data_IF_834665311415
#
_entry.id   IF_834665311415
#
_cell.length_a   1.000
_cell.length_b   1.000
_cell.length_c   1.000
_cell.angle_alpha   90.00
_cell.angle_beta   90.00
_cell.angle_gamma   90.00
#
_symmetry.space_group_name_H-M   'P 1'
#
loop_
_entity.id
_entity.type
_entity.pdbx_description
1 polymer ?
#
# COMPACT_ATOMS: atom_id res chain seq x y z
N UNK A 1 -7.17 18.30 -22.13
CA UNK A 1 -6.28 17.17 -21.96
C UNK A 1 -7.39 16.73 -20.32
N UNK A 2 -8.09 15.80 -20.47
CA UNK A 2 -8.21 15.59 -19.00
C UNK A 2 -7.66 14.52 -18.04
N UNK A 3 -7.68 14.50 -16.91
CA UNK A 3 -7.31 13.95 -15.76
C UNK A 3 -6.47 12.42 -16.28
N UNK A 4 -7.21 11.56 -16.63
CA UNK A 4 -7.34 10.03 -17.24
C UNK A 4 -6.11 9.99 -17.58
N UNK A 5 -5.71 11.10 -18.83
CA UNK A 5 -4.71 10.73 -19.84
C UNK A 5 -3.35 11.31 -19.11
N UNK A 6 -3.63 11.85 -18.17
CA UNK A 6 -2.20 12.15 -17.44
C UNK A 6 -1.95 10.93 -16.32
N UNK A 7 -2.81 10.56 -15.60
CA UNK A 7 -2.18 9.73 -14.72
C UNK A 7 -2.28 10.56 -13.50
N UNK A 8 -2.32 9.02 -12.19
CA UNK A 8 -2.24 10.50 -10.92
C UNK A 8 -0.71 10.68 -10.91
N UNK A 9 0.53 10.02 -11.32
CA UNK A 9 1.68 9.84 -11.32
C UNK A 9 2.10 11.39 -12.02
N UNK A 10 1.51 11.81 -13.34
CA UNK A 10 1.69 12.40 -14.47
C UNK A 10 0.99 14.06 -13.33
N UNK A 11 -0.01 14.14 -12.66
CA UNK A 11 -0.62 14.75 -11.72
C UNK A 11 0.55 15.15 -10.90
N UNK A 12 0.46 14.45 -10.27
CA UNK A 12 1.53 14.54 -9.13
C UNK A 12 2.82 15.31 -8.90
N UNK A 13 3.31 14.80 -10.56
CA UNK A 13 5.03 15.54 -11.34
C UNK A 13 4.29 16.60 -11.30
N UNK A 14 3.83 16.86 -12.31
CA UNK A 14 3.22 18.46 -12.41
C UNK A 14 2.76 19.54 -11.50
N UNK A 15 2.11 18.84 -10.16
CA UNK A 15 1.81 19.72 -8.91
C UNK A 15 3.46 20.12 -8.33
N UNK A 16 4.26 19.02 -8.00
CA UNK A 16 5.94 18.84 -7.56
C UNK A 16 6.49 19.92 -8.68
N UNK A 17 6.89 19.91 -10.03
CA UNK A 17 7.30 21.05 -11.14
C UNK A 17 6.55 22.55 -10.58
N UNK A 18 5.78 22.82 -10.06
CA UNK A 18 5.32 23.84 -9.84
C UNK A 18 5.24 24.42 -8.64
N UNK A 19 5.97 23.97 -8.00
CA UNK A 19 6.05 23.66 -6.19
C UNK A 19 4.87 23.74 -5.63
N UNK A 20 3.73 23.23 -5.97
CA UNK A 20 2.17 23.21 -5.35
C UNK A 20 2.43 21.77 -4.64
N UNK A 21 2.91 20.94 -4.51
CA UNK A 21 3.25 19.81 -3.87
C UNK A 21 4.85 19.39 -3.35
N UNK A 22 4.87 18.98 -2.50
CA UNK A 22 6.04 18.37 -1.45
C UNK A 22 5.98 17.27 -0.62
N UNK A 23 7.24 16.25 -0.49
CA UNK A 23 7.14 15.20 -0.21
C UNK A 23 7.40 13.68 -0.45
N UNK A 24 6.78 14.05 -2.04
CA UNK A 24 6.82 12.83 -2.88
C UNK A 24 7.80 12.01 -2.69
N UNK A 25 8.74 11.64 -2.23
CA UNK A 25 9.49 11.24 -1.69
C UNK A 25 9.55 9.49 -0.91
N UNK A 26 8.31 9.89 0.21
CA UNK A 26 8.06 9.31 1.01
C UNK A 26 6.55 8.53 0.85
N UNK A 27 5.91 7.66 1.78
CA UNK A 27 4.45 7.47 1.66
C UNK A 27 4.23 8.18 2.34
N UNK A 28 4.44 9.23 3.01
CA UNK A 28 3.58 10.74 3.14
C UNK A 28 4.55 11.44 3.77
N UNK A 29 3.54 12.91 4.03
CA UNK A 29 3.95 13.97 4.91
C UNK A 29 5.12 13.41 6.12
N UNK A 30 6.96 14.02 5.76
CA UNK A 30 7.04 14.03 7.34
C UNK A 30 7.41 15.80 7.95
N UNK A 31 6.72 15.59 8.71
CA UNK A 31 6.59 17.06 9.71
C UNK A 31 7.85 17.16 11.49
N UNK A 32 7.99 18.10 11.37
CA UNK A 32 9.17 18.53 12.77
C UNK A 32 8.62 17.38 13.63
N UNK A 33 9.81 17.18 14.64
CA UNK A 33 9.82 16.30 16.13
C UNK A 33 9.45 14.86 15.46
N UNK A 34 9.55 14.71 14.02
CA UNK A 34 9.64 13.12 13.84
C UNK A 34 8.61 12.66 13.38
N UNK A 35 7.66 14.00 13.67
CA UNK A 35 6.02 12.73 13.45
C UNK A 35 5.64 13.18 11.92
N UNK A 36 5.02 11.87 11.44
CA UNK A 36 4.45 11.25 9.82
C UNK A 36 3.18 11.11 9.68
N UNK A 37 2.92 11.52 8.69
CA UNK A 37 1.46 11.90 8.38
C UNK A 37 1.17 11.10 7.04
N UNK A 38 0.32 10.25 6.69
CA UNK A 38 -0.52 9.88 5.41
C UNK A 38 -2.17 9.86 5.38
N UNK A 39 -2.23 9.98 4.20
CA UNK A 39 -4.01 9.83 3.79
C UNK A 39 -4.09 9.03 3.00
N UNK A 40 -5.16 7.83 3.10
CA UNK A 40 -5.75 7.18 1.76
C UNK A 40 -7.11 7.74 1.99
N UNK A 41 -7.62 7.62 0.49
CA UNK A 41 -9.28 7.75 0.29
C UNK A 41 -9.67 6.39 -0.44
N UNK A 42 -10.67 5.46 0.53
CA UNK A 42 -11.56 4.08 -0.08
C UNK A 42 -12.50 4.70 -0.92
N UNK A 43 -13.27 4.40 -2.50
CA UNK A 43 -14.62 5.23 -2.71
C UNK A 43 -14.99 3.63 -2.96
N UNK A 44 -16.18 3.54 -2.78
CA UNK A 44 -17.28 2.50 -2.75
C UNK A 44 -17.66 2.69 -4.64
N UNK A 45 -16.94 1.82 -5.38
CA UNK A 45 -17.58 0.94 -6.49
C UNK A 45 -16.11 1.53 -7.13
N UNK A 46 -14.63 1.92 -6.47
CA UNK A 46 -13.45 1.88 -7.22
C UNK A 46 -12.40 1.02 -6.25
N UNK A 47 -12.73 0.93 -4.79
CA UNK A 47 -11.56 0.45 -3.86
C UNK A 47 -12.16 -0.90 -2.85
N UNK A 48 -13.82 -1.00 -2.88
CA UNK A 48 -14.41 -1.60 -2.38
C UNK A 48 -15.73 -1.94 -3.22
N UNK A 49 -16.69 -2.68 -2.56
CA UNK A 49 -18.63 -3.00 -3.21
C UNK A 49 -18.72 -3.39 -1.86
N UNK A 50 -20.04 -2.93 -1.38
CA UNK A 50 -21.13 -3.33 -0.03
C UNK A 50 -21.01 -4.72 -0.48
N UNK A 51 -21.67 -5.27 -1.52
CA UNK A 51 -21.86 -6.70 -1.93
C UNK A 51 -20.57 -7.60 -0.89
N UNK A 52 -19.60 -7.04 -1.49
CA UNK A 52 -18.60 -8.08 -1.48
C UNK A 52 -17.60 -7.82 0.08
N UNK A 53 -18.09 -6.66 0.87
CA UNK A 53 -17.35 -6.21 1.92
C UNK A 53 -18.16 -6.15 3.06
N UNK A 54 -18.36 -6.28 4.30
CA UNK A 54 -18.69 -5.82 5.73
C UNK A 54 -18.38 -4.44 5.83
N UNK A 55 -19.06 -3.88 6.98
CA UNK A 55 -19.21 -2.57 7.21
C UNK A 55 -17.44 -2.73 8.26
N UNK A 56 -17.53 -3.85 9.18
CA UNK A 56 -16.65 -4.18 10.14
C UNK A 56 -15.16 -4.14 9.04
N UNK A 57 -15.03 -5.05 7.84
CA UNK A 57 -14.01 -5.55 6.89
C UNK A 57 -13.75 -4.00 5.80
N UNK A 58 -14.63 -3.18 5.62
CA UNK A 58 -13.54 -1.98 5.77
C UNK A 58 -13.37 -0.61 6.60
N UNK A 59 -13.63 -1.08 7.63
CA UNK A 59 -13.49 -0.42 8.80
C UNK A 59 -11.89 -0.64 9.07
N UNK A 60 -11.68 -2.42 8.51
CA UNK A 60 -10.28 -2.35 8.85
C UNK A 60 -9.33 -2.57 7.84
N UNK A 61 -9.76 -2.30 6.76
CA UNK A 61 -9.29 -1.64 5.33
C UNK A 61 -8.51 -0.56 5.34
N UNK A 62 -9.68 0.43 5.57
CA UNK A 62 -9.58 1.84 5.43
C UNK A 62 -8.05 1.93 7.07
N UNK A 63 -8.49 1.46 7.72
CA UNK A 63 -6.90 1.76 8.76
C UNK A 63 -5.67 0.82 8.12
N UNK A 64 -5.94 -0.38 7.46
CA UNK A 64 -5.01 -1.34 7.23
C UNK A 64 -4.18 -0.37 5.91
N UNK A 65 -4.83 0.13 4.92
CA UNK A 65 -3.79 0.56 4.27
C UNK A 65 -3.44 2.11 4.55
N UNK A 66 -3.64 2.47 5.52
CA UNK A 66 -2.94 4.15 6.10
C UNK A 66 -1.63 3.16 7.17
N UNK A 67 -1.97 2.32 7.82
CA UNK A 67 -1.18 2.18 8.67
C UNK A 67 0.21 1.04 7.90
N UNK A 68 -0.23 0.87 6.35
CA UNK A 68 1.01 0.48 5.73
C UNK A 68 1.82 1.73 5.36
N UNK A 69 1.52 2.64 5.24
CA UNK A 69 1.99 4.13 4.76
C UNK A 69 2.97 3.79 5.86
N UNK A 70 2.19 3.91 7.32
CA UNK A 70 3.16 4.52 8.62
C UNK A 70 4.28 3.42 8.62
N UNK A 71 4.29 1.97 8.37
CA UNK A 71 4.92 0.92 8.26
C UNK A 71 6.15 1.36 7.50
N UNK A 72 5.91 1.77 6.44
CA UNK A 72 6.92 1.99 4.97
C UNK A 72 7.64 3.12 5.13
N UNK A 73 7.38 4.23 6.72
CA UNK A 73 7.92 4.97 7.03
C UNK A 73 8.00 4.95 8.29
N UNK A 74 8.42 3.69 8.89
CA UNK A 74 9.08 2.79 9.82
C UNK A 74 8.65 3.70 11.34
N UNK A 75 7.20 3.78 11.37
CA UNK A 75 6.51 4.71 12.43
C UNK A 75 5.56 3.94 13.30
N UNK A 76 6.30 4.28 14.56
CA UNK A 76 4.56 4.03 15.35
C UNK A 76 3.42 4.50 15.06
N UNK A 77 2.18 4.50 14.80
CA UNK A 77 1.42 4.66 15.25
C UNK A 77 0.56 5.76 16.40
N UNK A 78 0.05 6.33 16.28
CA UNK A 78 -0.67 7.49 17.50
C UNK A 78 -2.24 7.79 17.18
N UNK A 79 -2.53 7.74 15.79
CA UNK A 79 -3.93 7.94 15.66
C UNK A 79 -4.76 8.52 14.51
N UNK A 80 -5.93 8.07 14.42
CA UNK A 80 -6.44 8.17 13.02
C UNK A 80 -7.72 9.13 13.25
N UNK A 81 -7.84 9.94 12.12
CA UNK A 81 -8.71 10.97 12.00
C UNK A 81 -9.32 9.95 10.14
N UNK A 82 -10.55 10.53 10.45
CA UNK A 82 -12.06 10.23 9.60
C UNK A 82 -12.96 10.78 9.15
N UNK A 83 -12.45 10.73 7.98
CA UNK A 83 -13.45 11.90 6.82
C UNK A 83 -14.59 10.67 6.32
N UNK A 84 -15.69 10.87 6.72
CA UNK A 84 -16.94 9.83 6.47
C UNK A 84 -17.82 10.56 5.99
N UNK A 85 -17.78 10.09 4.39
CA UNK A 85 -18.98 10.44 3.29
C UNK A 85 -20.23 8.91 2.91
N UNK A 86 -21.26 9.07 3.15
CA UNK A 86 -22.23 8.25 3.04
C UNK A 86 -23.45 8.22 3.13
N UNK A 87 -24.39 7.94 2.61
CA UNK A 87 -25.90 7.76 2.15
C UNK A 87 -26.18 8.50 3.53
N UNK A 88 -27.64 8.90 3.14
CA UNK A 88 -28.36 9.83 4.47
C UNK A 88 -29.24 8.16 5.20
N UNK A 89 -29.75 7.19 4.11
CA UNK A 89 -30.11 6.15 4.34
C UNK A 89 -29.80 5.40 4.88
N UNK A 90 -28.14 5.34 5.56
CA UNK A 90 -27.62 4.62 5.60
C UNK A 90 -27.62 4.15 7.45
N UNK A 91 -27.84 2.74 7.93
CA UNK A 91 -28.08 2.16 9.12
C UNK A 91 -27.08 2.79 10.28
N UNK A 92 -26.98 3.47 11.21
CA UNK A 92 -26.57 3.91 12.37
C UNK A 92 -25.48 2.60 12.76
N UNK A 93 -25.87 1.47 13.03
CA UNK A 93 -25.63 0.31 13.44
C UNK A 93 -24.12 -0.39 12.09
N UNK A 94 -24.64 -0.27 10.99
CA UNK A 94 -23.50 0.04 9.92
C UNK A 94 -22.56 0.70 10.18
N UNK A 95 -22.29 1.67 10.68
CA UNK A 95 -21.62 2.73 10.85
C UNK A 95 -20.57 2.78 12.47
N UNK A 96 -21.24 1.89 13.50
CA UNK A 96 -20.76 1.37 14.77
C UNK A 96 -19.66 0.31 13.95
N UNK A 97 -20.35 -0.62 13.44
CA UNK A 97 -19.83 -1.60 12.42
C UNK A 97 -17.94 -1.62 11.90
N UNK A 98 -18.57 -0.53 11.24
CA UNK A 98 -16.98 0.22 10.64
C UNK A 98 -15.88 0.73 11.42
N UNK A 99 -16.91 1.80 12.61
CA UNK A 99 -15.53 2.32 13.68
C UNK A 99 -15.09 0.92 14.46
N UNK A 100 -15.54 -0.13 14.36
CA UNK A 100 -15.36 -1.52 15.33
C UNK A 100 -14.20 -1.82 14.57
N UNK A 101 -14.57 -1.97 13.06
CA UNK A 101 -13.00 -2.33 12.10
C UNK A 101 -12.15 -1.49 12.45
N UNK A 102 -11.82 0.14 12.40
CA UNK A 102 -11.59 0.96 12.45
C UNK A 102 -10.47 0.74 13.59
N UNK A 103 -10.95 0.12 14.53
CA UNK A 103 -10.37 0.22 16.31
C UNK A 103 -9.63 -1.01 16.31
N UNK A 104 -9.91 -2.33 15.33
CA UNK A 104 -9.39 -3.47 15.59
C UNK A 104 -8.10 -3.29 15.56
N UNK A 105 -7.03 -2.52 14.74
CA UNK A 105 -5.66 -2.53 14.93
C UNK A 105 -4.95 -1.77 15.85
N UNK A 106 -5.85 -1.31 16.90
CA UNK A 106 -5.26 -1.10 18.43
C UNK A 106 -5.27 0.47 18.41
N UNK A 107 -5.22 1.30 16.85
CA UNK A 107 -4.75 2.97 17.12
C UNK A 107 -6.04 3.23 17.01
N UNK A 108 -5.95 4.70 17.95
CA UNK A 108 -7.23 5.06 18.28
C UNK A 108 -7.76 6.02 17.27
N UNK A 109 -9.19 6.13 16.84
CA UNK A 109 -9.75 7.46 16.09
C UNK A 109 -9.75 8.65 17.23
N UNK A 110 -8.99 9.69 16.70
CA UNK A 110 -9.14 10.75 18.01
C UNK A 110 -10.05 11.84 17.00
N UNK A 111 -10.47 11.65 16.01
CA UNK A 111 -11.86 12.52 15.50
C UNK A 111 -12.21 12.99 13.81
N UNK A 112 -12.24 13.43 13.50
CA UNK A 112 -12.67 13.32 11.72
C UNK A 112 -14.08 14.04 11.56
N UNK A 113 -14.61 13.92 10.68
CA UNK A 113 -15.71 14.32 9.65
C UNK A 113 -16.71 13.75 9.38
N UNK A 114 -17.99 14.02 8.95
CA UNK A 114 -19.03 13.23 8.36
C UNK A 114 -19.96 14.26 7.99
N UNK A 115 -19.80 13.63 6.64
CA UNK A 115 -21.11 14.07 5.79
C UNK A 115 -22.11 13.18 4.98
N UNK A 116 -23.09 13.84 4.00
CA UNK A 116 -23.83 13.18 3.03
C UNK A 116 -23.70 13.04 1.71
N UNK A 117 -23.16 12.03 1.05
CA UNK A 117 -22.97 11.65 -0.23
C UNK A 117 -23.67 10.69 -0.67
N UNK A 118 -23.81 10.01 -2.08
CA UNK A 118 -24.47 9.20 -2.83
C UNK A 118 -24.06 7.70 -2.50
N UNK A 119 -22.72 7.83 -2.35
CA UNK A 119 -22.20 6.81 -2.46
C UNK A 119 -20.92 6.50 -0.79
N UNK A 120 -20.18 5.65 -0.29
CA UNK A 120 -19.56 5.26 0.98
C UNK A 120 -17.98 5.91 -0.08
N UNK A 121 -17.60 6.71 0.65
CA UNK A 121 -16.47 7.53 0.75
C UNK A 121 -15.64 7.75 2.32
N UNK A 122 -14.51 7.02 2.70
CA UNK A 122 -13.39 6.78 3.63
C UNK A 122 -12.17 7.55 3.38
N UNK A 123 -12.16 8.34 4.13
CA UNK A 123 -10.96 9.52 3.68
C UNK A 123 -10.54 9.39 5.32
N UNK A 124 -9.13 8.68 5.54
CA UNK A 124 -8.26 8.41 6.89
C UNK A 124 -7.08 9.15 6.50
N UNK A 125 -6.91 9.66 7.76
CA UNK A 125 -5.46 9.98 7.59
C UNK A 125 -4.95 9.11 8.86
N UNK A 126 -3.45 9.02 9.00
CA UNK A 126 -3.02 8.19 9.98
C UNK A 126 -1.79 9.35 10.08
N UNK A 127 -1.62 9.23 12.19
CA UNK A 127 -0.42 9.95 12.35
C UNK A 127 0.33 9.49 12.95
N UNK A 128 1.60 9.36 13.16
CA UNK A 128 2.31 8.23 13.86
C UNK A 128 4.02 9.24 14.04
N UNK A 129 5.08 8.35 14.72
CA UNK A 129 6.57 9.15 14.74
C UNK A 129 7.06 7.84 14.24
N UNK A 130 8.53 8.64 13.90
CA UNK A 130 9.69 7.41 13.52
C UNK A 130 10.83 8.37 13.70
N UNK A 131 11.88 8.02 14.04
CA UNK A 131 13.24 8.24 14.09
C UNK A 131 13.83 8.87 13.20
N UNK A 132 13.40 7.28 11.76
CA UNK A 132 13.76 7.31 10.65
C UNK A 132 12.98 7.14 9.56
N UNK A 133 13.12 7.65 8.23
CA UNK A 133 12.12 7.63 7.53
C UNK A 133 13.17 7.40 6.36
N UNK A 134 13.18 6.39 5.82
CA UNK A 134 14.05 5.80 4.80
C UNK A 134 13.92 6.40 3.22
N UNK A 135 12.22 6.33 3.29
CA UNK A 135 11.79 7.09 1.93
C UNK A 135 12.01 6.22 0.89
N UNK A 136 11.82 6.42 -0.51
CA UNK A 136 11.42 6.15 -1.53
C UNK A 136 13.11 6.04 -2.40
N UNK A 137 13.54 7.45 -1.96
CA UNK A 137 15.19 7.53 -2.71
C UNK A 137 16.00 6.98 -1.73
N UNK A 138 17.18 6.48 -1.82
CA UNK A 138 18.63 6.17 -1.87
C UNK A 138 18.88 4.71 -1.75
N UNK A 139 17.93 4.03 -2.83
CA UNK A 139 18.41 2.71 -2.97
C UNK A 139 19.64 2.59 -3.78
N UNK A 140 20.76 1.98 -3.76
CA UNK A 140 22.14 1.87 -4.17
C UNK A 140 22.58 0.52 -5.17
N UNK A 141 23.54 0.94 -6.17
CA UNK A 141 23.68 -0.23 -7.04
C UNK A 141 24.30 -1.32 -6.12
N UNK A 142 24.05 -2.68 -6.02
CA UNK A 142 24.42 -3.72 -5.20
C UNK A 142 23.41 -3.96 -3.61
N UNK A 143 22.42 -3.45 -3.82
CA UNK A 143 21.15 -3.81 -2.37
C UNK A 143 20.43 -4.48 -3.24
N UNK A 144 20.09 -5.60 -2.09
CA UNK A 144 19.06 -6.12 -2.73
C UNK A 144 17.74 -6.35 -2.00
N UNK A 145 16.94 -6.34 -2.84
CA UNK A 145 15.39 -6.30 -2.62
C UNK A 145 15.31 -7.23 -1.79
N UNK A 146 14.01 -7.06 -0.95
CA UNK A 146 13.66 -8.00 0.10
C UNK A 146 12.19 -7.57 0.22
N UNK A 147 11.30 -8.79 0.15
CA UNK A 147 9.66 -8.58 0.53
C UNK A 147 9.38 -8.99 2.10
N UNK A 148 8.24 -8.67 2.46
CA UNK A 148 7.85 -8.86 4.11
C UNK A 148 7.16 -9.98 3.99
N UNK A 149 6.38 -10.36 2.74
CA UNK A 149 5.32 -11.34 2.60
C UNK A 149 4.98 -11.99 1.26
N UNK A 150 4.01 -12.92 1.32
CA UNK A 150 3.81 -13.42 0.00
C UNK A 150 2.72 -12.66 -0.51
N UNK A 151 3.04 -12.50 -2.35
CA UNK A 151 2.35 -11.37 -2.92
C UNK A 151 0.86 -12.26 -3.74
N UNK A 152 -0.04 -11.61 -4.27
CA UNK A 152 -1.41 -11.95 -5.29
C UNK A 152 -2.26 -12.15 -4.24
N UNK A 153 -2.23 -12.29 -2.99
CA UNK A 153 -3.39 -12.70 -2.37
C UNK A 153 -4.49 -11.84 -2.69
N UNK A 154 -4.55 -10.58 -2.26
CA UNK A 154 -5.60 -9.55 -2.51
C UNK A 154 -6.19 -9.75 -3.71
N UNK A 155 -5.30 -9.55 -5.04
CA UNK A 155 -5.54 -9.68 -6.24
C UNK A 155 -6.34 -10.60 -6.61
N UNK A 156 -5.90 -12.25 -6.72
CA UNK A 156 -6.54 -12.95 -6.40
C UNK A 156 -7.60 -13.47 -5.69
N UNK A 157 -7.77 -12.80 -4.31
CA UNK A 157 -9.19 -12.54 -3.60
C UNK A 157 -10.16 -11.40 -4.37
N UNK A 158 -9.92 -10.72 -5.40
CA UNK A 158 -11.30 -9.70 -5.92
C UNK A 158 -10.95 -10.21 -7.37
N UNK A 159 -10.23 -11.49 -7.83
CA UNK A 159 -10.50 -11.78 -9.09
C UNK A 159 -11.88 -13.05 -8.52
N UNK A 160 -11.60 -13.68 -7.15
CA UNK A 160 -12.81 -15.15 -6.88
C UNK A 160 -14.07 -13.98 -6.78
N UNK A 161 -14.34 -12.77 -6.10
CA UNK A 161 -15.19 -12.07 -5.55
C UNK A 161 -16.06 -11.83 -6.95
N UNK A 162 -15.40 -11.27 -8.32
CA UNK A 162 -15.54 -10.82 -9.31
C UNK A 162 -16.28 -11.99 -9.67
N UNK A 163 -15.92 -13.03 -9.95
CA UNK A 163 -16.24 -14.09 -11.17
C UNK A 163 -17.22 -15.08 -10.17
N UNK A 164 -17.61 -14.87 -8.61
CA UNK A 164 -18.54 -15.14 -8.05
C UNK A 164 -17.78 -17.01 -7.44
N UNK A 165 -16.49 -17.28 -7.45
CA UNK A 165 -15.93 -18.37 -7.40
C UNK A 165 -16.09 -18.73 -5.57
N UNK A 166 -16.60 -19.91 -5.06
CA UNK A 166 -16.03 -20.42 -3.82
C UNK A 166 -14.52 -20.73 -3.80
N UNK A 167 -14.60 -21.54 -2.60
CA UNK A 167 -13.59 -22.78 -2.05
C UNK A 167 -12.49 -21.44 -1.89
N UNK A 168 -12.57 -19.99 -1.82
CA UNK A 168 -11.43 -19.53 -1.70
C UNK A 168 -10.91 -18.61 -0.75
N UNK A 169 -11.53 -18.58 0.44
CA UNK A 169 -11.92 -17.20 1.61
C UNK A 169 -10.89 -16.91 2.26
N UNK A 170 -9.56 -17.38 1.84
CA UNK A 170 -8.18 -16.68 2.54
C UNK A 170 -7.80 -16.20 1.80
N UNK A 171 -8.12 -16.19 0.50
CA UNK A 171 -7.72 -15.45 -0.93
C UNK A 171 -9.10 -14.01 -0.50
N UNK A 172 -9.99 -14.41 -0.37
CA UNK A 172 -10.87 -13.27 -0.16
C UNK A 172 -10.51 -12.18 1.05
N UNK A 173 -10.23 -12.80 2.33
CA UNK A 173 -10.03 -12.89 3.42
C UNK A 173 -8.78 -11.49 3.57
N UNK A 174 -7.61 -11.84 2.33
CA UNK A 174 -6.60 -11.40 1.78
C UNK A 174 -6.76 -9.73 1.46
N UNK A 175 -8.29 -10.13 0.12
CA UNK A 175 -8.38 -8.48 -0.35
C UNK A 175 -8.99 -7.69 0.58
N UNK A 176 -9.75 -8.18 1.50
CA UNK A 176 -10.60 -7.42 2.50
C UNK A 176 -9.87 -7.19 4.17
N UNK A 177 -8.87 -7.88 3.95
CA UNK A 177 -7.77 -7.74 5.16
C UNK A 177 -6.76 -7.67 5.00
N UNK A 178 -6.08 -6.47 4.68
CA UNK A 178 -5.11 -6.69 4.37
C UNK A 178 -3.65 -6.77 5.41
N UNK A 179 -3.19 -7.17 5.46
CA UNK A 179 -1.94 -7.67 6.79
C UNK A 179 -1.21 -5.98 7.17
N UNK A 180 -0.87 -5.90 8.37
CA UNK A 180 -0.40 -4.92 9.62
C UNK A 180 1.34 -5.08 9.61
N UNK A 181 2.07 -4.24 8.45
CA UNK A 181 3.13 -4.43 8.77
C UNK A 181 4.12 -3.54 9.15
N UNK A 182 3.78 -3.04 10.48
CA UNK A 182 4.35 -1.98 11.51
C UNK A 182 5.40 -2.32 12.36
N UNK A 183 5.56 -3.62 13.29
CA UNK A 183 6.76 -4.26 13.61
C UNK A 183 7.87 -4.00 12.21
N UNK A 184 7.70 -5.10 11.17
CA UNK A 184 8.76 -5.58 10.38
C UNK A 184 9.00 -3.66 9.58
N UNK A 185 7.94 -3.03 9.29
CA UNK A 185 8.29 -1.74 9.12
C UNK A 185 9.57 -0.73 9.98
N UNK A 186 9.14 -1.01 11.17
CA UNK A 186 10.32 -0.23 11.89
C UNK A 186 11.65 -0.60 12.00
N UNK A 187 11.82 -2.47 12.06
CA UNK A 187 12.28 -3.33 12.07
C UNK A 187 13.78 -2.65 10.41
N UNK A 188 12.99 -2.65 9.49
CA UNK A 188 13.29 -2.03 8.31
C UNK A 188 13.83 -0.66 7.81
N UNK A 189 12.89 0.32 8.76
CA UNK A 189 13.63 1.47 8.22
C UNK A 189 14.91 1.75 9.43
N UNK A 190 15.12 1.06 10.16
CA UNK A 190 16.56 0.62 10.80
C UNK A 190 17.84 1.03 9.86
N UNK A 191 17.12 -0.02 8.81
CA UNK A 191 19.22 -0.42 8.07
C UNK A 191 18.76 -0.53 6.27
N UNK A 192 17.26 -0.36 5.98
CA UNK A 192 16.85 0.25 4.65
C UNK A 192 17.32 1.25 3.88
N UNK A 193 18.03 1.38 2.81
CA UNK A 193 18.25 2.49 2.38
C UNK A 193 17.37 2.66 1.34
N UNK A 194 16.12 2.13 1.04
CA UNK A 194 14.68 2.70 0.24
C UNK A 194 13.59 1.72 1.40
N UNK A 195 12.42 2.34 0.86
CA UNK A 195 11.30 1.38 1.89
C UNK A 195 10.15 2.34 1.35
N UNK A 196 9.23 1.16 0.59
CA UNK A 196 7.93 1.38 -0.05
C UNK A 196 6.97 0.18 0.33
N UNK A 197 5.67 0.72 0.60
CA UNK A 197 4.70 -0.70 0.82
C UNK A 197 4.45 -0.92 -0.62
N UNK A 198 3.27 -2.30 -0.81
CA UNK A 198 2.77 -2.42 -2.27
C UNK A 198 1.68 -2.52 -2.53
N UNK A 199 1.48 -1.23 -2.99
CA UNK A 199 -0.49 -1.22 -3.30
C UNK A 199 -0.50 -0.80 -4.72
N UNK A 200 0.41 -0.71 -5.43
CA UNK A 200 -0.11 -0.72 -6.62
C UNK A 200 0.97 -2.02 -7.88
N UNK A 201 1.40 -2.73 -6.66
CA UNK A 201 2.02 -3.67 -7.31
C UNK A 201 3.38 -4.12 -7.79
N UNK A 202 4.01 -5.05 -7.62
CA UNK A 202 5.24 -5.28 -7.01
C UNK A 202 6.72 -4.22 -8.26
N UNK A 203 5.90 -4.20 -9.19
CA UNK A 203 7.03 -3.65 -10.81
C UNK A 203 6.82 -1.80 -10.20
N UNK A 204 5.49 -1.86 -10.52
CA UNK A 204 4.90 -0.03 -10.26
C UNK A 204 5.79 0.55 -8.89
N UNK A 205 5.63 -0.05 -8.05
CA UNK A 205 6.40 0.35 -6.47
C UNK A 205 7.75 0.43 -6.85
N UNK A 206 8.02 -1.02 -7.17
CA UNK A 206 10.12 -0.75 -7.10
C UNK A 206 10.36 0.41 -8.69
N UNK A 207 9.26 0.52 -9.42
CA UNK A 207 9.95 1.76 -10.33
C UNK A 207 9.62 3.12 -9.68
N UNK A 208 9.07 3.52 -8.62
CA UNK A 208 9.31 4.58 -7.61
C UNK A 208 10.47 4.91 -6.94
N UNK A 209 11.09 3.11 -6.26
CA UNK A 209 12.41 3.07 -5.86
C UNK A 209 13.46 3.07 -6.85
N UNK A 210 13.43 2.70 -7.96
CA UNK A 210 14.48 2.96 -9.25
C UNK A 210 14.17 4.62 -9.39
N UNK A 211 13.29 5.08 -10.06
CA UNK A 211 13.18 6.18 -10.24
C UNK A 211 14.15 7.67 -8.94
N UNK A 212 13.48 7.41 -8.47
CA UNK A 212 13.86 8.38 -6.74
C UNK A 212 15.47 8.11 -6.31
N UNK A 213 15.75 6.86 -6.63
CA UNK A 213 17.35 6.72 -5.94
C UNK A 213 18.30 6.70 -7.07
N UNK A 214 17.70 6.87 -8.77
CA UNK A 214 18.19 6.75 -9.89
C UNK A 214 19.04 5.73 -10.24
N UNK A 215 18.10 4.62 -10.27
CA UNK A 215 18.76 2.71 -10.38
C UNK A 215 18.06 2.51 -11.22
N UNK A 216 19.03 1.08 -11.24
CA UNK A 216 17.45 -0.22 -12.32
C UNK A 216 17.76 -1.22 -11.00
N UNK A 217 16.68 -1.41 -11.03
CA UNK A 217 15.73 -2.45 -10.30
C UNK A 217 15.86 -3.74 -11.42
N UNK A 218 15.84 -4.77 -10.91
CA UNK A 218 16.02 -6.10 -11.55
C UNK A 218 14.77 -7.06 -10.38
N UNK A 219 14.12 -7.54 -10.99
CA UNK A 219 13.42 -8.37 -10.18
C UNK A 219 13.39 -9.89 -10.70
N UNK A 220 13.57 -10.78 -9.76
CA UNK A 220 13.43 -11.93 -9.93
C UNK A 220 12.31 -12.73 -9.82
N UNK A 221 10.76 -12.89 -10.88
CA UNK A 221 9.76 -13.51 -10.70
C UNK A 221 9.57 -14.84 -10.18
N UNK A 222 10.74 -15.58 -10.24
CA UNK A 222 10.97 -16.68 -9.62
C UNK A 222 11.06 -17.08 -8.14
N UNK A 223 11.86 -15.87 -7.65
CA UNK A 223 12.19 -15.71 -6.14
C UNK A 223 10.59 -14.66 -5.60
N UNK A 224 9.94 -14.39 -5.93
CA UNK A 224 8.77 -13.64 -5.18
C UNK A 224 8.14 -14.80 -4.73
N UNK A 225 7.75 -14.53 -3.02
CA UNK A 225 7.02 -15.93 -2.80
C UNK A 225 5.70 -15.22 -3.02
N UNK A 226 4.78 -16.12 -3.15
CA UNK A 226 3.09 -16.26 -3.96
C UNK A 226 2.57 -16.55 -2.54
N UNK A 227 1.02 -16.24 -2.85
CA UNK A 227 0.27 -15.93 -1.67
C UNK A 227 -0.53 -17.51 -2.02
N UNK A 228 -0.62 -18.82 -0.82
CA UNK A 228 -1.19 -19.92 -0.95
C UNK A 228 -2.47 -20.04 -1.89
N UNK A 229 -2.44 -20.55 -3.50
CA UNK A 229 -3.74 -20.92 -3.55
C UNK A 229 -3.88 -20.22 -5.09
N UNK A 230 -2.93 -19.03 -5.51
CA UNK A 230 -3.26 -18.09 -6.41
C UNK A 230 -3.48 -18.56 -7.43
N UNK A 231 -2.35 -20.26 -7.71
CA UNK A 231 -2.53 -20.71 -9.10
C UNK A 231 -3.43 -21.72 -9.24
N UNK A 232 -4.60 -22.12 -8.30
CA UNK A 232 -5.72 -22.50 -8.64
C UNK A 232 -6.87 -21.86 -8.66
N UNK A 233 -6.61 -20.60 -8.86
CA UNK A 233 -7.58 -19.67 -8.99
C UNK A 233 -7.60 -19.00 -10.52
N UNK A 234 -7.11 -18.84 -10.79
CA UNK A 234 -6.41 -18.58 -12.77
C UNK A 234 -5.35 -18.14 -12.90
N UNK A 235 -4.94 -19.27 -14.05
CA UNK A 235 -3.48 -18.56 -14.90
C UNK A 235 -3.06 -17.12 -15.25
N UNK A 236 -3.25 -16.31 -14.20
CA UNK A 236 -3.25 -14.81 -14.44
C UNK A 236 -1.46 -14.60 -13.14
N UNK A 237 -0.94 -13.29 -13.50
CA UNK A 237 0.20 -13.33 -12.65
C UNK A 237 -0.46 -11.66 -11.30
N UNK A 238 -0.94 -12.70 -10.74
CA UNK A 238 -1.48 -12.13 -9.39
C UNK A 238 -0.25 -11.29 -8.51
N UNK A 239 0.61 -12.26 -8.34
CA UNK A 239 1.96 -11.94 -8.04
C UNK A 239 2.11 -10.34 -8.04
N UNK A 240 2.12 -9.83 -9.71
CA UNK A 240 2.37 -8.65 -9.99
C UNK A 240 1.09 -7.29 -9.46
N UNK A 241 0.31 -7.85 -9.24
CA UNK A 241 -0.98 -6.46 -9.39
C UNK A 241 -0.99 -6.86 -7.77
N UNK A 242 -1.54 -5.17 -6.94
CA UNK A 242 -1.76 -4.76 -6.45
C UNK A 242 -2.36 -4.91 -4.88
N UNK A 243 -2.81 -4.48 -4.05
CA UNK A 243 -3.52 -4.58 -2.68
C UNK A 243 -2.77 -5.11 -1.53
N UNK A 244 -1.40 -6.14 -1.92
CA UNK A 244 -1.27 -6.64 -1.03
C UNK A 244 -0.80 -6.00 0.56
N UNK A 245 -0.05 -5.02 0.41
CA UNK A 245 -0.27 -4.16 1.74
C UNK A 245 1.17 -4.61 2.33
N UNK A 246 2.37 -5.56 2.01
CA UNK A 246 3.33 -5.83 2.23
C UNK A 246 4.37 -4.82 1.97
N UNK A 247 5.72 -4.95 2.59
CA UNK A 247 6.58 -4.03 2.35
C UNK A 247 7.70 -4.18 1.46
N UNK A 248 8.17 -3.34 0.76
CA UNK A 248 9.65 -3.63 -0.24
C UNK A 248 10.58 -3.09 0.23
N UNK A 249 11.38 -3.59 0.51
CA UNK A 249 13.17 -2.60 0.34
C UNK A 249 14.37 -3.14 -0.20
N UNK A 250 14.88 -1.73 -0.31
CA UNK A 250 16.21 -1.97 -0.52
C UNK A 250 17.58 -1.95 0.15
N UNK A 251 17.80 -2.95 0.96
CA UNK A 251 18.83 -2.76 1.91
C UNK A 251 20.04 -3.78 1.50
N UNK A 252 21.96 -3.72 2.10
CA UNK A 252 22.73 -4.24 1.69
C UNK A 252 22.22 -5.61 2.05
N UNK A 253 23.71 -6.74 1.34
CA UNK A 253 23.60 -8.17 1.95
C UNK A 253 23.62 -8.29 3.19
N UNK A 254 24.88 -7.84 3.71
CA UNK A 254 24.18 -8.27 5.09
C UNK A 254 23.00 -7.83 5.87
N UNK A 255 22.77 -6.85 5.60
CA UNK A 255 21.11 -6.80 6.71
C UNK A 255 20.07 -7.43 5.95
N UNK A 256 19.91 -7.84 4.71
CA UNK A 256 19.02 -8.87 4.17
C UNK A 256 19.08 -10.55 4.55
N UNK A 257 20.44 -11.24 4.76
CA UNK A 257 20.69 -11.83 5.84
C UNK A 257 20.12 -11.81 7.32
N UNK A 258 20.54 -10.40 8.00
CA UNK A 258 19.93 -10.66 9.31
C UNK A 258 18.38 -10.44 9.62
N UNK A 259 18.03 -9.93 8.06
CA UNK A 259 16.36 -9.66 8.64
C UNK A 259 15.67 -10.88 8.33
N UNK A 260 16.23 -11.82 7.32
CA UNK A 260 15.73 -12.82 6.62
C UNK A 260 14.51 -12.92 5.86
N UNK A 261 14.32 -11.93 5.58
CA UNK A 261 13.01 -11.84 4.56
C UNK A 261 13.56 -12.72 2.96
N UNK A 262 12.53 -12.65 2.60
CA UNK A 262 12.47 -13.16 1.20
C UNK A 262 13.54 -12.17 0.40
N UNK A 263 14.24 -12.26 -0.45
CA UNK A 263 15.07 -11.58 -1.79
C UNK A 263 14.42 -11.82 -2.69
N UNK A 264 13.52 -10.81 -3.88
CA UNK A 264 13.34 -10.82 -4.64
C UNK A 264 13.59 -10.53 -5.91
N UNK A 265 14.68 -9.55 -5.34
CA UNK A 265 15.94 -8.74 -6.80
C UNK A 265 16.88 -8.09 -6.02
N UNK A 266 17.46 -7.02 -7.24
CA UNK A 266 18.51 -6.25 -6.69
C UNK A 266 18.69 -4.87 -7.50
N UNK A 267 19.21 -3.80 -6.84
CA UNK A 267 19.42 -2.75 -7.44
C UNK A 267 20.77 -2.92 -8.33
N UNK A 268 20.89 -2.02 -9.57
CA UNK A 268 22.14 -1.97 -10.45
C UNK A 268 22.37 -0.81 -10.85
N UNK A 269 23.51 -0.27 -11.60
CA UNK A 269 23.42 0.90 -12.33
C UNK A 269 22.59 0.85 -13.16
N UNK A 270 21.97 2.15 -13.77
CA UNK A 270 21.09 2.36 -15.20
C UNK A 270 19.63 2.92 -14.43
N UNK A 271 18.60 2.52 -15.13
CA UNK A 271 17.50 3.44 -14.52
C UNK A 271 16.29 1.62 -14.97
N UNK A 272 15.25 2.12 -14.29
CA UNK A 272 14.14 1.48 -14.70
C UNK A 272 13.60 0.21 -14.11
N UNK A 273 13.04 -0.76 -14.54
CA UNK A 273 12.56 -1.97 -14.34
C UNK A 273 12.55 -2.97 -14.85
N UNK A 274 13.28 -3.86 -14.57
CA UNK A 274 13.43 -5.22 -15.46
C UNK A 274 12.58 -6.69 -14.77
N UNK A 275 11.44 -7.56 -15.34
CA UNK A 275 11.55 -7.79 -16.33
C UNK A 275 10.91 -6.39 -16.94
N UNK A 276 10.82 -5.68 -17.96
CA UNK A 276 9.73 -5.06 -18.52
C UNK A 276 8.60 -5.33 -18.96
N UNK A 277 7.24 -4.86 -18.66
CA UNK A 277 6.04 -4.84 -19.33
C UNK A 277 5.41 -5.61 -18.02
N UNK A 278 5.68 -5.27 -16.97
CA UNK A 278 4.81 -5.75 -15.44
C UNK A 278 4.91 -4.35 -15.24
N UNK A 279 3.27 -4.36 -15.07
CA UNK A 279 2.36 -3.03 -14.55
C UNK A 279 2.34 -3.05 -13.58
N UNK A 280 2.14 -1.26 -13.13
CA UNK A 280 1.15 -0.82 -11.91
C UNK A 280 -0.24 -0.88 -11.98
N UNK A 281 -1.14 -0.38 -10.89
CA UNK A 281 -2.37 0.35 -10.92
C UNK A 281 -2.14 1.70 -10.85
N UNK A 282 -3.12 2.52 -11.70
CA UNK A 282 -3.31 3.81 -11.63
C UNK A 282 -4.54 4.36 -11.28
N UNK A 283 -5.13 4.89 -9.88
CA UNK A 283 -6.34 5.58 -9.88
C UNK A 283 -6.83 6.21 -10.47
N UNK A 284 -6.25 7.22 -11.41
CA UNK A 284 -6.55 7.92 -12.45
C UNK A 284 -7.10 7.70 -13.74
N UNK A 285 -6.48 6.13 -14.05
CA UNK A 285 -6.23 5.47 -15.21
C UNK A 285 -7.56 4.30 -15.27
N UNK A 286 -8.29 3.65 -16.09
CA UNK A 286 -9.31 2.64 -16.31
C UNK A 286 -8.25 1.35 -16.78
#
# INVERSE_FOLDING_TARGET
MGIGKLGEFGLLAELERRGLARGLDAEGAVLADGVVVTQDTLVEGVHFRREWTSWRDLGWKAAAVNLSDLAALGAEPEALLVGLALPAATDPAAVVELYEGLAEPGVPVAGGDTTRAEHVVLSVTAVGRSERVPGRAGALPGDLLIVTGPLGGAAAGLHVLREGLAEFDELVARHRRPPLRLEEGRRLARVAHALIDLSDGIAGDAARIAERSGCRVVLEPERIPRAPGIEAVADLPFWAMGEDYELLAAVTSGDADALGFPVVGRCEEGSGVEPAGLGGWDALRD
#
